data_IF_499267358970
#
_entry.id   IF_499267358970
#
_cell.length_a   1.000
_cell.length_b   1.000
_cell.length_c   1.000
_cell.angle_alpha   90.00
_cell.angle_beta   90.00
_cell.angle_gamma   90.00
#
_symmetry.space_group_name_H-M   'P 1'
#
loop_
_entity.id
_entity.type
_entity.pdbx_description
1 polymer ?
#
# COMPACT_ATOMS: atom_id res chain seq x y z
N UNK A 1 2.83 19.06 -17.57
CA UNK A 1 3.69 19.18 -16.26
C UNK A 1 3.57 20.13 -16.09
N UNK A 2 2.33 21.09 -15.21
CA UNK A 2 2.82 22.58 -14.93
C UNK A 2 3.29 22.93 -13.86
N UNK A 3 4.74 23.73 -14.21
CA UNK A 3 5.63 23.93 -13.36
C UNK A 3 5.17 25.55 -12.85
N UNK A 4 4.92 25.79 -11.26
CA UNK A 4 4.35 27.08 -10.66
C UNK A 4 5.54 27.61 -10.30
N UNK A 5 5.85 28.85 -10.45
CA UNK A 5 6.30 29.80 -9.26
C UNK A 5 5.81 29.30 -7.88
N UNK A 6 6.94 30.18 -6.82
CA UNK A 6 6.46 29.92 -5.58
C UNK A 6 5.42 30.86 -4.97
N UNK A 7 5.01 31.97 -5.49
CA UNK A 7 4.17 32.62 -5.20
C UNK A 7 2.77 31.97 -5.40
N UNK A 8 2.66 31.65 -7.05
CA UNK A 8 1.31 31.29 -7.91
C UNK A 8 0.80 29.42 -7.01
N UNK A 9 1.70 28.75 -6.25
CA UNK A 9 1.93 27.55 -5.42
C UNK A 9 1.29 27.96 -3.71
N UNK A 10 1.99 28.77 -3.38
CA UNK A 10 1.75 29.48 -2.46
C UNK A 10 0.17 30.09 -2.09
N UNK A 11 -0.02 30.59 -2.94
CA UNK A 11 -1.59 30.84 -3.11
C UNK A 11 -2.77 29.54 -3.58
N UNK A 12 -2.01 28.76 -4.25
CA UNK A 12 -2.76 27.64 -4.33
C UNK A 12 -3.05 26.91 -3.37
N UNK A 13 -2.30 26.55 -2.47
CA UNK A 13 -1.96 26.10 -1.40
C UNK A 13 -2.59 26.91 0.13
N UNK A 14 -3.01 28.00 0.00
CA UNK A 14 -3.59 28.86 0.80
C UNK A 14 -2.64 29.49 2.05
N UNK A 15 -1.28 29.27 1.66
CA UNK A 15 -0.24 29.47 2.87
C UNK A 15 0.61 30.77 2.07
N UNK A 16 1.38 31.46 3.19
CA UNK A 16 2.26 32.53 2.71
C UNK A 16 3.43 32.22 2.03
N UNK A 17 3.71 32.38 1.20
CA UNK A 17 5.34 32.64 0.45
C UNK A 17 6.06 31.38 1.23
N UNK A 18 6.90 32.48 2.51
CA UNK A 18 7.99 31.85 3.35
C UNK A 18 7.74 30.57 3.97
N UNK A 19 6.52 30.14 4.50
CA UNK A 19 5.95 28.64 4.68
C UNK A 19 6.30 28.18 3.64
N UNK A 20 6.16 28.39 2.42
CA UNK A 20 6.51 27.45 0.96
C UNK A 20 7.77 27.34 0.79
N UNK A 21 9.06 27.98 1.20
CA UNK A 21 9.63 28.39 0.72
C UNK A 21 10.60 27.35 1.99
N UNK A 22 10.48 27.75 3.09
CA UNK A 22 10.95 26.81 4.36
C UNK A 22 10.37 25.61 4.05
N UNK A 23 9.28 24.91 3.79
CA UNK A 23 9.27 23.62 3.42
C UNK A 23 9.98 22.90 2.26
N UNK A 24 10.25 23.81 1.04
CA UNK A 24 10.97 23.56 0.40
C UNK A 24 12.48 22.97 0.88
N UNK A 25 13.06 23.81 1.72
CA UNK A 25 14.14 23.56 2.26
C UNK A 25 14.76 22.62 3.39
N UNK A 26 13.29 22.36 4.02
CA UNK A 26 13.21 21.21 4.82
C UNK A 26 12.74 19.81 4.49
N UNK A 27 12.96 19.82 2.82
CA UNK A 27 12.46 18.47 2.18
C UNK A 27 10.72 17.82 1.97
N UNK A 28 10.48 18.87 2.62
CA UNK A 28 9.10 18.72 2.76
C UNK A 28 8.51 18.24 1.34
N UNK A 29 8.28 19.53 0.68
CA UNK A 29 7.67 19.54 -0.83
C UNK A 29 8.69 19.47 -2.64
N UNK A 30 8.64 18.42 -2.81
CA UNK A 30 9.80 18.53 -3.86
C UNK A 30 9.63 19.96 -4.93
N UNK A 31 11.08 20.00 -5.45
CA UNK A 31 11.12 21.73 -5.92
C UNK A 31 12.10 21.61 -7.55
N UNK A 32 11.63 21.84 -8.44
CA UNK A 32 13.00 22.19 -9.41
C UNK A 32 13.32 23.23 -9.87
N UNK A 33 14.67 23.61 -9.86
CA UNK A 33 15.38 24.76 -10.50
C UNK A 33 15.46 24.91 -11.59
N UNK A 34 14.78 26.15 -12.25
CA UNK A 34 14.48 26.85 -13.93
C UNK A 34 14.83 27.89 -13.34
N UNK A 35 16.40 28.20 -13.98
CA UNK A 35 17.15 29.26 -14.04
C UNK A 35 17.59 29.78 -12.14
N UNK A 36 17.44 30.87 -11.79
CA UNK A 36 17.53 31.04 -10.36
C UNK A 36 16.09 31.01 -9.81
N UNK A 37 14.95 31.15 -10.07
CA UNK A 37 13.79 30.63 -9.40
C UNK A 37 13.54 28.96 -9.29
N UNK A 38 12.99 29.12 -7.96
CA UNK A 38 12.35 27.41 -7.75
C UNK A 38 10.89 27.37 -7.96
N UNK A 39 10.81 26.03 -9.00
CA UNK A 39 9.47 25.86 -9.34
C UNK A 39 9.07 24.51 -8.64
N UNK A 40 8.00 24.37 -8.61
CA UNK A 40 7.30 23.62 -7.87
C UNK A 40 6.01 22.65 -8.71
N UNK A 41 5.55 21.37 -9.01
CA UNK A 41 5.09 20.76 -9.81
C UNK A 41 3.60 21.02 -9.43
N UNK A 42 2.47 21.30 -10.33
CA UNK A 42 1.34 21.46 -9.92
C UNK A 42 0.67 20.12 -9.25
N UNK A 43 1.06 18.61 -9.41
CA UNK A 43 0.39 17.72 -8.93
C UNK A 43 1.02 17.76 -7.77
N UNK A 44 2.32 18.36 -6.80
CA UNK A 44 3.09 17.85 -5.69
C UNK A 44 1.98 19.16 -4.91
N UNK A 45 2.02 20.03 -5.20
CA UNK A 45 0.77 20.89 -4.84
C UNK A 45 -0.68 21.16 -4.48
N UNK A 46 -1.36 20.05 -5.25
CA UNK A 46 -2.51 19.60 -5.09
C UNK A 46 -2.48 18.29 -3.90
N UNK A 47 -1.85 17.49 -4.14
CA UNK A 47 -1.63 16.41 -3.46
C UNK A 47 -1.00 17.48 -1.96
N UNK A 48 -0.24 18.08 -1.73
CA UNK A 48 0.14 18.77 -0.46
C UNK A 48 -1.11 19.76 -0.16
N UNK A 49 -2.16 19.95 -0.69
CA UNK A 49 -3.55 21.25 -0.44
C UNK A 49 -4.18 20.00 0.53
N UNK A 50 -4.22 19.46 -0.57
CA UNK A 50 -5.45 17.67 0.00
C UNK A 50 -5.08 17.44 1.48
N UNK A 51 -3.61 16.89 1.36
CA UNK A 51 -3.26 16.85 2.88
C UNK A 51 -2.63 18.11 4.26
N UNK A 52 -3.08 19.30 3.77
CA UNK A 52 -2.98 20.43 4.41
C UNK A 52 -4.58 20.91 4.75
N UNK A 53 -5.41 20.75 4.04
CA UNK A 53 -6.96 20.68 4.64
C UNK A 53 -7.67 19.39 5.22
N UNK A 54 -6.60 18.53 5.32
CA UNK A 54 -7.00 17.68 6.05
C UNK A 54 -6.17 17.89 7.82
N UNK A 55 -5.27 18.46 7.79
CA UNK A 55 -4.79 18.67 9.22
C UNK A 55 -5.64 19.52 10.09
N UNK A 56 -6.24 20.37 10.08
CA UNK A 56 -7.15 21.26 10.94
C UNK A 56 -8.17 20.67 11.10
N UNK A 57 -8.44 20.26 12.14
CA UNK A 57 -9.19 19.99 13.28
C UNK A 57 -10.74 18.78 12.36
N UNK A 58 -10.08 17.61 12.00
CA UNK A 58 -11.31 16.89 11.60
C UNK A 58 -11.49 15.97 12.60
N UNK A 59 -12.22 15.44 12.70
CA UNK A 59 -12.73 14.57 14.50
C UNK A 59 -12.04 13.33 13.72
N UNK A 60 -11.03 12.83 14.75
CA UNK A 60 -10.57 11.18 14.89
C UNK A 60 -11.60 10.17 14.54
N UNK A 61 -11.43 9.95 12.97
CA UNK A 61 -12.23 8.76 12.52
C UNK A 61 -11.12 7.39 12.59
N UNK A 62 -11.67 6.71 13.20
CA UNK A 62 -10.83 5.51 13.42
C UNK A 62 -11.06 4.10 12.47
N UNK A 63 -10.77 3.49 11.56
CA UNK A 63 -11.03 2.03 11.19
C UNK A 63 -9.97 1.10 11.55
N UNK A 64 -10.68 0.03 11.83
CA UNK A 64 -10.19 -1.02 12.70
C UNK A 64 -10.27 -1.81 11.53
N UNK A 65 -8.59 -2.72 11.07
CA UNK A 65 -8.63 -3.83 9.93
C UNK A 65 -7.88 -4.73 10.73
N UNK A 66 -8.75 -6.08 10.81
CA UNK A 66 -8.61 -7.35 11.27
C UNK A 66 -8.41 -8.25 10.42
N UNK A 67 -7.08 -8.55 10.66
CA UNK A 67 -6.75 -9.89 9.40
C UNK A 67 -6.47 -11.45 9.96
N UNK A 68 -7.14 -12.58 9.44
CA UNK A 68 -6.12 -13.80 9.56
C UNK A 68 -6.11 -14.83 8.64
N UNK A 69 -5.02 -15.61 8.41
CA UNK A 69 -4.70 -16.32 7.11
C UNK A 69 -5.45 -17.59 7.19
N UNK A 70 -5.99 -18.57 6.15
CA UNK A 70 -6.50 -19.21 6.01
C UNK A 70 -8.44 -19.06 5.91
N UNK A 71 -8.82 -20.37 5.37
CA UNK A 71 -10.48 -20.16 4.98
C UNK A 71 -11.76 -20.68 5.80
N UNK A 72 -10.90 -21.27 7.35
CA UNK A 72 -12.02 -21.74 8.26
C UNK A 72 -11.24 -21.65 10.12
N UNK A 73 -11.91 -21.61 10.83
CA UNK A 73 -11.13 -22.13 12.76
C UNK A 73 -11.29 -20.84 13.20
N UNK A 74 -10.97 -19.81 12.46
CA UNK A 74 -9.98 -18.53 13.28
C UNK A 74 -10.86 -17.31 13.26
N UNK A 75 -12.24 -17.86 13.39
CA UNK A 75 -13.49 -16.45 13.97
C UNK A 75 -12.62 -15.68 15.13
N UNK A 76 -12.58 -16.63 16.50
CA UNK A 76 -11.95 -16.69 17.62
C UNK A 76 -10.79 -15.20 17.20
N UNK A 77 -10.07 -15.63 16.90
CA UNK A 77 -9.00 -15.11 16.32
C UNK A 77 -9.19 -13.70 15.74
N UNK A 78 -9.98 -13.21 14.85
CA UNK A 78 -10.74 -11.87 14.19
C UNK A 78 -11.55 -11.20 15.20
N UNK A 79 -12.19 -11.63 16.33
CA UNK A 79 -12.72 -11.45 17.09
C UNK A 79 -12.00 -10.63 18.19
N UNK A 80 -11.09 -11.67 19.10
CA UNK A 80 -10.28 -11.08 19.63
C UNK A 80 -9.13 -9.80 19.09
N UNK A 81 -8.70 -10.03 18.01
CA UNK A 81 -8.01 -8.81 17.26
C UNK A 81 -9.13 -7.50 17.28
N UNK A 82 -10.29 -7.88 16.98
CA UNK A 82 -11.23 -6.60 16.70
C UNK A 82 -11.20 -6.14 18.47
N UNK A 83 -12.12 -6.96 19.53
CA UNK A 83 -12.03 -6.31 20.65
C UNK A 83 -10.66 -5.71 21.54
N UNK A 84 -9.69 -6.20 21.21
CA UNK A 84 -8.55 -5.52 21.44
C UNK A 84 -7.90 -4.02 20.71
N UNK A 85 -8.89 -3.74 19.71
CA UNK A 85 -8.56 -2.60 18.94
C UNK A 85 -9.89 -1.81 19.17
N UNK A 86 -11.09 -2.11 19.41
CA UNK A 86 -12.35 -1.59 19.86
C UNK A 86 -11.53 -0.90 21.39
N UNK A 87 -11.22 -1.93 22.51
CA UNK A 87 -10.48 -1.29 23.70
C UNK A 87 -9.89 -0.20 24.02
N UNK A 88 -8.84 -0.50 22.42
CA UNK A 88 -7.87 1.02 22.92
C UNK A 88 -8.14 1.73 21.79
N UNK A 89 -8.99 1.92 20.90
CA UNK A 89 -10.08 3.21 20.62
C UNK A 89 -9.96 4.44 20.93
N UNK A 90 -9.33 5.63 20.12
CA UNK A 90 -9.34 6.89 21.10
C UNK A 90 -10.36 7.77 20.04
N UNK A 91 -10.91 7.36 19.28
CA UNK A 91 -11.79 8.32 18.37
C UNK A 91 -13.06 7.20 17.95
N UNK A 92 -13.83 7.88 16.98
CA UNK A 92 -15.26 7.50 16.87
C UNK A 92 -14.78 6.24 15.73
N UNK A 93 -15.13 4.95 16.52
CA UNK A 93 -14.64 3.76 14.73
C UNK A 93 -16.20 3.93 14.13
N UNK A 94 -15.59 4.77 12.94
CA UNK A 94 -15.99 4.23 11.69
C UNK A 94 -17.09 3.55 11.25
N UNK A 95 -16.17 1.80 11.15
CA UNK A 95 -15.95 0.58 10.85
C UNK A 95 -15.16 -0.36 10.82
N UNK A 96 -15.47 -1.62 10.99
CA UNK A 96 -14.75 -2.41 11.35
C UNK A 96 -14.17 -3.27 10.07
N UNK A 97 -12.95 -3.67 9.16
CA UNK A 97 -12.76 -4.25 8.31
C UNK A 97 -12.31 -5.56 8.41
N UNK A 98 -12.40 -6.52 7.71
CA UNK A 98 -12.24 -7.92 8.43
C UNK A 98 -11.48 -8.32 6.78
N UNK A 99 -10.64 -9.37 6.84
CA UNK A 99 -10.44 -10.17 5.48
C UNK A 99 -9.83 -11.75 6.29
N UNK A 100 -10.26 -12.71 5.53
CA UNK A 100 -9.82 -13.96 5.32
C UNK A 100 -8.84 -14.45 4.35
N UNK A 101 -7.22 -13.80 4.51
CA UNK A 101 -6.52 -13.87 3.27
C UNK A 101 -5.50 -14.11 3.73
N UNK A 102 -4.13 -14.69 3.01
CA UNK A 102 -2.57 -14.37 3.29
C UNK A 102 -2.48 -12.81 3.07
N UNK A 103 -1.54 -12.84 4.03
CA UNK A 103 -1.08 -11.17 3.97
C UNK A 103 0.06 -10.74 2.33
N UNK A 104 0.17 -11.91 1.76
CA UNK A 104 0.47 -11.22 0.32
C UNK A 104 -0.34 -11.31 -0.64
N UNK A 105 -1.95 -11.21 -0.27
CA UNK A 105 -2.93 -11.26 -1.32
C UNK A 105 -3.24 -9.72 -1.17
N UNK A 106 -2.43 -9.21 -2.48
CA UNK A 106 -2.82 -7.43 -1.81
C UNK A 106 -4.22 -7.15 -2.40
N UNK A 107 -4.99 -8.01 -3.65
CA UNK A 107 -6.36 -7.96 -3.84
C UNK A 107 -7.50 -8.71 -2.60
N UNK A 108 -7.49 -7.94 -2.02
CA UNK A 108 -8.13 -8.93 -0.72
C UNK A 108 -9.51 -7.79 -0.45
N UNK A 109 -11.10 -8.06 -0.72
CA UNK A 109 -12.05 -7.27 -0.48
C UNK A 109 -12.02 -6.00 0.24
N UNK A 110 -11.36 -6.57 2.11
CA UNK A 110 -11.40 -5.60 3.14
C UNK A 110 -9.93 -4.94 2.79
N UNK A 111 -9.01 -4.78 2.10
CA UNK A 111 -8.34 -4.04 1.89
C UNK A 111 -8.65 -3.24 1.06
N UNK A 112 -9.08 -3.65 -0.12
CA UNK A 112 -9.89 -2.73 -1.25
C UNK A 112 -11.22 -1.43 -0.70
N UNK A 113 -11.48 -2.16 0.38
CA UNK A 113 -12.23 -1.19 0.70
C UNK A 113 -11.10 -0.20 1.80
N UNK A 114 -10.51 -0.44 2.74
CA UNK A 114 -9.72 0.31 3.32
C UNK A 114 -9.31 1.10 2.57
N UNK A 115 -8.91 0.61 1.44
CA UNK A 115 -8.46 2.19 0.27
C UNK A 115 -9.13 2.89 -0.16
N UNK A 116 -10.02 2.45 -0.39
CA UNK A 116 -11.78 3.07 -1.20
C UNK A 116 -12.01 4.29 0.36
N UNK A 117 -11.90 3.98 1.96
CA UNK A 117 -12.17 4.64 2.58
C UNK A 117 -11.21 5.66 2.97
N UNK A 118 -9.83 5.28 2.81
CA UNK A 118 -9.12 6.43 2.75
C UNK A 118 -8.67 7.33 1.87
N UNK A 119 -8.83 7.04 0.38
CA UNK A 119 -9.21 7.84 -0.86
C UNK A 119 -10.19 8.79 -0.58
N UNK A 120 -11.13 8.61 0.45
CA UNK A 120 -12.78 9.32 0.29
C UNK A 120 -12.42 10.25 1.43
N UNK A 121 -11.30 10.26 2.08
CA UNK A 121 -11.29 10.79 3.43
C UNK A 121 -12.83 10.32 4.62
N UNK A 122 -13.13 9.30 4.26
CA UNK A 122 -14.06 8.83 5.88
C UNK A 122 -12.78 8.06 6.86
N UNK A 123 -11.97 8.39 6.81
CA UNK A 123 -11.19 7.77 7.93
C UNK A 123 -10.05 8.81 8.02
N UNK A 124 -9.30 8.97 9.41
CA UNK A 124 -7.81 9.53 9.46
C UNK A 124 -7.06 8.80 10.10
N UNK A 125 -7.53 7.87 10.97
CA UNK A 125 -6.48 6.66 11.54
C UNK A 125 -7.18 5.43 11.36
N UNK A 126 -6.21 4.47 10.92
CA UNK A 126 -6.08 3.25 10.20
C UNK A 126 -5.80 2.25 11.31
N UNK A 127 -6.21 1.23 12.24
CA UNK A 127 -5.32 0.87 14.05
C UNK A 127 -5.52 -0.32 12.95
N UNK A 128 -4.39 -1.28 13.42
CA UNK A 128 -4.17 -2.66 13.17
C UNK A 128 -3.46 -3.53 14.47
N UNK A 129 -3.50 -4.94 14.82
CA UNK A 129 -3.02 -5.50 15.73
C UNK A 129 -1.71 -5.62 15.56
N UNK A 130 -0.86 -6.32 14.62
CA UNK A 130 0.27 -6.49 13.88
C UNK A 130 0.53 -5.42 12.63
N UNK A 131 1.68 -4.88 12.55
CA UNK A 131 2.03 -4.58 10.78
C UNK A 131 1.74 -5.71 9.54
N UNK A 132 1.92 -6.54 9.67
CA UNK A 132 1.62 -7.91 8.77
C UNK A 132 0.16 -8.41 8.60
N UNK A 133 -0.60 -7.78 9.34
CA UNK A 133 -2.57 -7.17 8.98
C UNK A 133 -2.20 -6.65 7.82
N UNK A 134 -2.44 -5.43 7.79
CA UNK A 134 -2.21 -4.92 6.80
C UNK A 134 -1.25 -5.59 5.34
N UNK A 135 -0.29 -6.52 5.54
CA UNK A 135 0.39 -6.97 4.07
C UNK A 135 1.53 -7.25 4.82
N UNK A 136 1.49 -9.06 4.01
CA UNK A 136 3.15 -9.03 4.36
C UNK A 136 4.58 -8.46 4.19
N UNK A 137 4.38 -7.70 2.83
CA UNK A 137 5.41 -6.92 2.38
C UNK A 137 4.80 -5.54 1.79
N UNK A 138 5.34 -4.27 1.29
CA UNK A 138 5.30 -3.48 1.13
C UNK A 138 4.18 -2.19 1.90
N UNK A 139 4.21 -3.21 3.71
CA UNK A 139 3.32 -2.01 4.33
C UNK A 139 4.23 -0.60 4.61
N UNK A 140 5.37 -0.57 4.17
CA UNK A 140 5.61 1.06 3.92
C UNK A 140 5.16 1.54 2.95
N UNK A 141 5.00 0.96 1.74
CA UNK A 141 4.05 1.88 0.84
C UNK A 141 2.63 2.62 0.84
N UNK A 142 2.29 1.26 1.73
CA UNK A 142 0.25 1.32 2.32
C UNK A 142 0.83 2.65 3.19
N UNK A 143 1.79 2.73 4.28
CA UNK A 143 1.46 3.95 5.42
C UNK A 143 1.74 5.42 4.67
N UNK A 144 2.76 5.19 3.41
CA UNK A 144 3.42 6.44 2.48
C UNK A 144 2.02 6.91 1.37
N UNK A 145 1.54 5.82 1.53
CA UNK A 145 0.00 6.09 0.87
C UNK A 145 -0.80 6.66 1.15
N UNK A 146 -0.94 6.63 2.69
CA UNK A 146 -1.99 6.51 3.73
C UNK A 146 -1.83 7.75 4.03
N UNK A 147 -0.54 8.44 4.30
CA UNK A 147 -0.36 9.47 4.56
C UNK A 147 -0.34 10.54 3.51
N UNK A 148 -0.38 10.46 2.35
CA UNK A 148 -0.83 11.47 1.17
C UNK A 148 -2.31 11.91 1.40
N UNK A 149 -2.93 10.41 1.78
CA UNK A 149 -4.55 11.28 2.33
C UNK A 149 -4.88 11.89 3.55
N UNK A 150 -3.85 11.87 4.35
CA UNK A 150 -3.81 13.02 5.61
C UNK A 150 -4.04 11.52 7.12
N UNK A 151 -3.91 10.05 6.13
CA UNK A 151 -4.14 9.10 7.35
C UNK A 151 -2.91 8.59 7.84
N UNK A 152 -3.25 8.17 9.03
CA UNK A 152 -2.20 7.79 9.71
C UNK A 152 -2.20 5.71 10.30
N UNK A 153 -0.82 4.97 10.45
CA UNK A 153 -1.30 3.54 10.56
C UNK A 153 -0.93 3.73 12.41
N UNK A 154 -2.02 3.31 13.22
CA UNK A 154 -1.62 2.75 14.26
C UNK A 154 -1.59 1.26 14.63
N UNK A 155 -0.23 1.04 15.33
CA UNK A 155 -0.24 -0.80 16.05
C UNK A 155 -0.23 -0.94 16.69
N UNK A 156 -1.06 -1.81 17.51
CA UNK A 156 -0.80 -1.99 19.24
C UNK A 156 0.55 -2.90 19.14
N UNK A 157 0.84 -3.73 18.45
CA UNK A 157 1.73 -4.52 18.71
C UNK A 157 2.97 -4.06 18.12
N UNK A 158 3.76 -3.25 18.14
CA UNK A 158 4.74 -3.29 17.01
C UNK A 158 6.06 -4.26 16.42
N UNK A 159 6.09 -4.88 17.31
CA UNK A 159 7.43 -5.72 17.72
C UNK A 159 6.95 -7.72 17.99
N UNK A 160 5.73 -7.66 17.53
CA UNK A 160 4.99 -8.94 17.44
C UNK A 160 5.58 -9.45 16.37
N UNK A 161 5.95 -11.44 15.66
CA UNK A 161 6.43 -11.70 14.57
C UNK A 161 4.56 -12.33 14.51
N UNK A 162 3.35 -11.64 13.51
CA UNK A 162 2.48 -12.70 13.81
C UNK A 162 2.88 -14.43 13.48
N UNK A 163 1.77 -14.92 13.83
CA UNK A 163 2.01 -16.14 14.02
C UNK A 163 2.89 -17.49 13.35
N UNK A 164 3.86 -18.09 13.90
CA UNK A 164 4.91 -18.56 12.88
C UNK A 164 4.30 -19.93 11.88
N UNK A 165 3.00 -20.14 12.25
CA UNK A 165 2.12 -20.49 11.14
C UNK A 165 1.58 -20.25 10.26
N UNK A 166 1.21 -18.73 9.98
CA UNK A 166 1.02 -18.10 8.79
C UNK A 166 2.14 -17.49 8.01
N UNK A 167 3.66 -17.57 8.61
CA UNK A 167 4.58 -17.33 8.21
C UNK A 167 5.15 -18.42 7.28
N UNK A 168 5.05 -19.77 8.12
CA UNK A 168 4.88 -20.36 6.72
C UNK A 168 4.76 -21.14 5.66
N UNK A 169 3.05 -20.79 6.06
CA UNK A 169 2.57 -21.01 5.08
C UNK A 169 2.44 -19.90 3.75
N UNK A 170 2.56 -18.66 4.70
CA UNK A 170 2.78 -17.39 3.37
C UNK A 170 4.45 -17.96 2.47
N UNK A 171 5.66 -18.50 3.30
CA UNK A 171 6.58 -19.01 2.83
C UNK A 171 6.12 -20.08 1.97
N UNK A 172 5.47 -21.01 1.66
CA UNK A 172 5.11 -22.05 1.20
C UNK A 172 4.37 -21.41 0.04
N UNK A 173 3.93 -20.71 -0.21
CA UNK A 173 2.86 -19.92 -0.98
C UNK A 173 3.85 -19.50 -1.77
N UNK A 174 4.52 -18.94 -1.59
CA UNK A 174 5.86 -18.05 -2.40
C UNK A 174 6.97 -19.09 -2.70
N UNK A 175 7.54 -19.90 -2.32
CA UNK A 175 8.22 -20.78 -2.63
C UNK A 175 7.30 -22.12 -4.14
N UNK A 176 5.76 -22.34 -3.59
CA UNK A 176 5.18 -22.93 -4.89
C UNK A 176 5.06 -22.06 -5.95
N UNK A 177 4.63 -20.89 -6.33
CA UNK A 177 4.67 -19.76 -6.71
C UNK A 177 6.24 -19.89 -7.75
N UNK A 178 6.93 -19.90 -7.33
CA UNK A 178 8.28 -19.41 -7.93
C UNK A 178 8.72 -21.06 -8.64
N UNK A 179 8.47 -22.19 -7.95
CA UNK A 179 8.67 -22.91 -8.14
C UNK A 179 7.86 -23.47 -9.38
N UNK A 180 6.08 -23.42 -9.67
CA UNK A 180 5.61 -23.22 -10.69
C UNK A 180 5.92 -22.37 -11.96
N UNK A 181 6.91 -21.28 -11.39
CA UNK A 181 7.43 -20.49 -12.75
C UNK A 181 8.26 -20.79 -13.41
N UNK A 182 9.51 -21.35 -12.21
CA UNK A 182 10.39 -22.00 -12.99
C UNK A 182 9.97 -23.26 -14.33
N UNK A 183 9.51 -24.21 -13.47
CA UNK A 183 9.11 -25.89 -14.48
C UNK A 183 8.21 -25.20 -15.50
N UNK A 184 7.02 -23.95 -15.43
CA UNK A 184 6.78 -23.28 -16.58
C UNK A 184 7.50 -22.60 -17.82
N UNK A 185 8.86 -22.31 -17.22
CA UNK A 185 9.90 -21.53 -18.15
C UNK A 185 10.72 -22.66 -19.00
N UNK A 186 11.00 -23.60 -18.22
CA UNK A 186 11.52 -25.04 -18.72
C UNK A 186 10.78 -25.49 -19.81
N UNK A 187 9.15 -25.98 -19.27
CA UNK A 187 8.60 -26.59 -20.19
C UNK A 187 8.48 -25.55 -21.73
N UNK A 188 8.26 -23.93 -21.33
CA UNK A 188 8.15 -23.38 -22.71
C UNK A 188 9.53 -23.62 -23.35
N UNK A 189 10.59 -23.77 -22.97
CA UNK A 189 12.04 -23.76 -23.23
C UNK A 189 12.18 -25.18 -23.87
N UNK A 190 11.61 -25.74 -23.68
CA UNK A 190 11.45 -27.56 -23.81
C UNK A 190 10.98 -27.97 -25.28
N UNK A 191 9.79 -27.09 -25.21
CA UNK A 191 8.43 -26.98 -26.25
C UNK A 191 9.28 -26.02 -27.68
N UNK A 192 9.91 -25.25 -27.55
CA UNK A 192 10.46 -24.46 -28.48
C UNK A 192 11.79 -25.60 -29.32
N UNK A 193 12.44 -26.10 -28.38
CA UNK A 193 13.35 -26.63 -28.66
C UNK A 193 12.75 -27.95 -29.57
N UNK A 194 11.95 -28.35 -29.42
CA UNK A 194 11.50 -29.61 -30.07
C UNK A 194 10.56 -29.37 -31.26
N UNK A 195 9.98 -27.93 -30.94
CA UNK A 195 9.52 -27.32 -32.62
C UNK A 195 10.51 -27.04 -33.97
N UNK A 196 11.62 -26.61 -33.37
CA UNK A 196 13.09 -26.45 -34.01
C UNK A 196 13.48 -27.52 -33.87
N UNK A 197 13.86 -28.90 -33.65
CA UNK A 197 13.99 -30.03 -34.00
C UNK A 197 13.43 -30.91 -35.31
N UNK A 198 11.90 -30.28 -34.97
CA UNK A 198 11.04 -31.30 -36.03
C UNK A 198 10.54 -29.87 -37.40
N UNK A 199 10.97 -29.03 -37.16
CA UNK A 199 11.19 -27.90 -38.04
C UNK A 199 12.24 -28.00 -39.25
N UNK A 200 12.80 -29.00 -38.98
CA UNK A 200 14.44 -29.31 -39.62
C UNK A 200 14.24 -31.06 -40.41
N UNK A 201 13.26 -31.33 -40.04
CA UNK A 201 13.73 -32.97 -40.35
C UNK A 201 12.92 -32.86 -41.73
N UNK A 202 11.94 -32.02 -42.65
CA UNK A 202 11.49 -32.86 -43.60
C UNK A 202 12.19 -31.72 -45.39
N UNK A 203 13.46 -31.35 -44.60
CA UNK A 203 14.39 -31.05 -45.80
C UNK A 203 15.34 -32.52 -46.62
N UNK A 204 15.47 -33.19 -45.83
CA UNK A 204 16.32 -34.11 -46.39
C UNK A 204 15.58 -35.42 -46.79
N UNK A 205 14.83 -35.77 -47.49
CA UNK A 205 13.70 -36.91 -47.66
C UNK A 205 13.55 -36.79 -49.44
N UNK A 206 14.48 -36.09 -50.03
CA UNK A 206 14.24 -35.59 -51.75
C UNK A 206 14.87 -36.10 -52.40
N UNK A 207 15.31 -37.06 -52.61
CA UNK A 207 17.13 -37.29 -53.64
C UNK A 207 16.30 -38.99 -54.59
#
# INVERSE_FOLDING_TARGET
MELLRMSKAAKRLGIHPMTLRQWANDGKIPFTWVGRERRFSSVDVENMKRGSDLATSRPRREVLYVRVSGSSGQESSLEAQEAELRATATGEIVKVVRDRASGLKENRPGLNRLLTMVSDGSVTVVRVTHEDRLARFGVGWLKRLFAVYGVTVEVLYPKKLGGRDELLEDFIALVTTFAGRLYGMRSAQNRKRLLAESGQCSEDHAA
#
